data_IF_725728841108
#
_entry.id   IF_725728841108
#
_cell.length_a   1.000
_cell.length_b   1.000
_cell.length_c   1.000
_cell.angle_alpha   90.00
_cell.angle_beta   90.00
_cell.angle_gamma   90.00
#
_symmetry.space_group_name_H-M   'P 1'
#
loop_
_entity.id
_entity.type
_entity.pdbx_description
1 polymer ?
#
# COMPACT_ATOMS: atom_id res chain seq x y z
N UNK A 1 -12.02 -17.73 -1.53
CA UNK A 1 -11.38 -16.92 -1.50
C UNK A 1 -11.32 -16.26 -0.05
N UNK A 2 -12.25 -16.17 0.21
CA UNK A 2 -12.56 -15.58 1.72
C UNK A 2 -11.43 -16.58 2.92
N UNK A 3 -11.19 -17.69 2.79
CA UNK A 3 -9.87 -18.84 3.06
C UNK A 3 -8.44 -18.51 3.18
N UNK A 4 -8.51 -17.87 1.57
CA UNK A 4 -7.26 -17.36 1.10
C UNK A 4 -6.58 -16.28 1.66
N UNK A 5 -7.53 -15.10 1.85
CA UNK A 5 -7.75 -13.77 2.77
C UNK A 5 -7.39 -14.23 4.09
N UNK A 6 -7.85 -14.93 4.91
CA UNK A 6 -7.69 -15.07 5.99
C UNK A 6 -6.65 -16.02 6.40
N UNK A 7 -6.11 -16.61 5.37
CA UNK A 7 -4.51 -17.34 6.07
C UNK A 7 -3.61 -16.20 5.28
N UNK A 8 -3.70 -15.08 4.45
CA UNK A 8 -2.97 -14.19 4.08
C UNK A 8 -3.12 -12.83 5.26
N UNK A 9 -4.08 -12.79 6.01
CA UNK A 9 -3.89 -11.94 6.53
C UNK A 9 -2.92 -12.51 8.52
N UNK A 10 -3.34 -13.89 8.62
CA UNK A 10 -2.77 -14.08 9.28
C UNK A 10 -1.14 -14.79 9.23
N UNK A 11 -1.10 -14.50 7.86
CA UNK A 11 0.81 -14.60 7.45
C UNK A 11 1.40 -13.25 7.58
N UNK A 12 0.91 -12.04 7.53
CA UNK A 12 0.87 -10.55 7.38
C UNK A 12 1.22 -10.10 9.10
N UNK A 13 -0.01 -10.70 10.13
CA UNK A 13 0.47 -10.76 11.31
C UNK A 13 1.97 -11.54 12.19
N UNK A 14 1.99 -12.33 11.57
CA UNK A 14 2.91 -12.87 11.96
C UNK A 14 4.10 -12.32 11.63
N UNK A 15 4.38 -11.71 9.85
CA UNK A 15 5.63 -12.22 9.18
C UNK A 15 4.88 -10.22 7.98
N UNK A 16 4.68 -9.22 8.92
CA UNK A 16 4.34 -7.97 7.74
C UNK A 16 5.31 -8.31 6.60
N UNK A 17 6.33 -8.46 6.31
CA UNK A 17 6.70 -8.87 4.86
C UNK A 17 6.84 -9.85 4.03
N UNK A 18 5.71 -10.94 4.52
CA UNK A 18 5.75 -12.18 3.78
C UNK A 18 4.01 -11.68 2.52
N UNK A 19 4.98 -11.59 1.42
CA UNK A 19 3.72 -11.45 0.47
C UNK A 19 3.84 -12.55 0.09
N UNK A 20 3.74 -13.73 -0.08
CA UNK A 20 3.48 -15.19 -1.25
C UNK A 20 2.30 -15.22 -0.73
N UNK A 21 1.45 -15.30 0.36
CA UNK A 21 0.14 -15.80 0.53
C UNK A 21 -0.77 -14.81 -0.45
N UNK A 22 -0.28 -13.41 -0.82
CA UNK A 22 -1.27 -12.58 -1.13
C UNK A 22 -1.34 -12.69 -2.84
N UNK A 23 -0.35 -13.48 -3.50
CA UNK A 23 0.22 -13.88 -4.85
C UNK A 23 -0.92 -15.08 -5.04
N UNK A 24 -1.44 -16.08 -3.84
CA UNK A 24 -2.45 -17.10 -3.77
C UNK A 24 -4.00 -16.72 -4.15
N UNK A 25 -4.21 -15.31 -3.12
CA UNK A 25 -5.14 -14.59 -3.15
C UNK A 25 -5.69 -13.95 -4.97
N UNK A 26 -4.73 -13.24 -5.97
CA UNK A 26 -4.97 -12.82 -6.82
C UNK A 26 -5.41 -13.96 -7.77
N UNK A 27 -4.24 -14.87 -7.78
CA UNK A 27 -4.59 -15.98 -8.64
C UNK A 27 -6.32 -16.57 -8.38
N UNK A 28 -6.50 -16.36 -7.19
CA UNK A 28 -7.93 -17.13 -7.56
C UNK A 28 -9.19 -16.69 -7.63
N UNK A 29 -9.25 -15.06 -7.41
CA UNK A 29 -10.14 -14.29 -7.56
C UNK A 29 -9.58 -13.62 -9.34
N UNK A 30 -8.76 -14.01 -9.82
CA UNK A 30 -9.19 -13.70 -11.56
C UNK A 30 -10.16 -14.92 -12.06
N UNK A 31 -10.81 -15.90 -11.34
CA UNK A 31 -11.61 -16.37 -11.95
C UNK A 31 -13.20 -15.85 -11.90
N UNK A 32 -12.94 -15.29 -10.67
CA UNK A 32 -14.28 -14.99 -10.00
C UNK A 32 -14.90 -13.36 -10.63
N UNK A 33 -13.66 -12.94 -11.36
CA UNK A 33 -13.62 -11.15 -11.86
C UNK A 33 -14.98 -11.38 -13.27
N UNK A 34 -14.51 -12.54 -13.78
CA UNK A 34 -15.73 -12.78 -15.13
C UNK A 34 -16.77 -13.10 -14.72
N UNK A 35 -17.50 -13.29 -13.81
CA UNK A 35 -18.32 -13.88 -13.13
C UNK A 35 -19.18 -12.93 -12.33
N UNK A 36 -18.67 -12.04 -11.62
CA UNK A 36 -18.62 -10.65 -11.21
C UNK A 36 -19.51 -9.35 -11.97
N UNK A 37 -19.21 -9.67 -13.36
CA UNK A 37 -19.25 -8.56 -14.11
C UNK A 37 -20.62 -9.21 -15.15
N UNK A 38 -20.48 -10.20 -14.99
CA UNK A 38 -21.90 -10.57 -15.76
C UNK A 38 -23.04 -10.70 -14.72
N UNK A 39 -23.29 -9.85 -13.72
CA UNK A 39 -24.81 -10.32 -12.96
C UNK A 39 -24.97 -8.68 -12.46
N UNK A 40 -25.80 -8.42 -11.75
CA UNK A 40 -25.85 -7.33 -10.46
C UNK A 40 -25.58 -7.24 -9.43
N UNK A 41 -24.40 -7.80 -9.24
CA UNK A 41 -24.11 -8.40 -7.88
C UNK A 41 -23.54 -7.03 -7.00
N UNK A 42 -23.42 -6.28 -7.28
CA UNK A 42 -22.89 -5.30 -6.41
C UNK A 42 -23.20 -5.25 -5.02
N UNK A 43 -21.73 -5.09 -4.60
CA UNK A 43 -20.93 -4.48 -4.44
C UNK A 43 -19.31 -5.24 -4.53
N UNK A 44 -19.70 -6.99 -4.90
CA UNK A 44 -18.94 -8.19 -5.15
C UNK A 44 -17.75 -7.04 -6.24
N UNK A 45 -18.13 -6.44 -7.60
CA UNK A 45 -16.67 -6.09 -8.95
C UNK A 45 -16.13 -5.34 -7.77
N UNK A 46 -16.84 -4.34 -6.72
CA UNK A 46 -15.85 -2.93 -6.59
C UNK A 46 -15.18 -3.73 -5.23
N UNK A 47 -15.84 -4.70 -4.72
CA UNK A 47 -14.71 -5.27 -3.35
C UNK A 47 -13.33 -5.78 -3.64
N UNK A 48 -13.68 -6.47 -5.27
CA UNK A 48 -12.75 -7.64 -6.02
C UNK A 48 -11.45 -6.46 -6.40
N UNK A 49 -11.92 -5.44 -6.74
CA UNK A 49 -11.06 -4.98 -7.29
C UNK A 49 -10.22 -3.85 -6.26
N UNK A 50 -11.06 -3.34 -5.42
CA UNK A 50 -10.39 -3.34 -4.13
C UNK A 50 -9.15 -4.37 -3.27
N UNK A 51 -9.62 -5.14 -3.22
CA UNK A 51 -8.42 -6.10 -2.80
C UNK A 51 -7.44 -6.19 -3.59
N UNK A 52 -7.54 -6.37 -4.93
CA UNK A 52 -6.48 -6.54 -5.99
C UNK A 52 -5.66 -5.23 -5.71
N UNK A 53 -6.35 -4.19 -5.71
CA UNK A 53 -5.31 -2.77 -5.75
C UNK A 53 -4.56 -2.70 -4.28
N UNK A 54 -5.42 -3.03 -3.05
CA UNK A 54 -4.55 -3.17 -2.02
C UNK A 54 -3.40 -4.19 -1.77
N UNK A 55 -3.83 -5.08 -2.34
CA UNK A 55 -2.36 -6.49 -3.02
C UNK A 55 -1.31 -5.82 -3.76
N UNK A 56 -1.98 -4.84 -5.23
CA UNK A 56 -1.07 -4.30 -5.47
C UNK A 56 -0.09 -3.32 -5.16
N UNK A 57 -0.82 -2.18 -4.49
CA UNK A 57 -0.04 -1.38 -3.23
C UNK A 57 1.03 -2.06 -2.55
N UNK A 58 0.39 -2.95 -1.45
CA UNK A 58 1.34 -3.67 -0.69
C UNK A 58 2.47 -4.68 -1.17
N UNK A 59 2.66 -4.93 -2.56
CA UNK A 59 4.06 -5.41 -3.58
C UNK A 59 4.76 -4.25 -3.65
N UNK A 60 4.40 -3.13 -3.64
CA UNK A 60 5.28 -1.73 -4.00
C UNK A 60 5.98 -1.32 -3.07
N UNK A 61 4.86 -1.37 -1.73
CA UNK A 61 5.49 -0.65 -0.64
C UNK A 61 6.50 -1.67 0.24
N UNK A 62 7.20 -0.82 0.18
CA UNK A 62 8.69 -1.23 1.35
C UNK A 62 8.64 -1.88 2.44
N UNK A 63 7.45 -1.09 3.39
CA UNK A 63 6.76 -1.83 4.20
C UNK A 63 5.10 -1.52 4.33
N UNK A 64 4.28 -2.50 4.88
CA UNK A 64 3.05 -2.64 4.92
C UNK A 64 2.47 -1.13 5.59
N UNK A 65 1.40 -0.49 5.36
CA UNK A 65 0.99 0.08 5.79
C UNK A 65 0.49 -0.64 7.75
N UNK A 66 -0.22 0.57 8.35
CA UNK A 66 -0.39 -0.25 9.73
C UNK A 66 -1.95 -0.95 9.73
N UNK A 67 -1.95 -2.08 10.51
CA UNK A 67 -3.57 -3.06 10.49
C UNK A 67 -3.96 -3.35 8.93
N UNK A 68 -3.04 -3.84 8.02
CA UNK A 68 -3.16 -4.26 6.54
C UNK A 68 -4.04 -5.36 7.54
N UNK A 69 -2.97 -6.41 8.00
CA UNK A 69 -3.94 -7.47 8.13
C UNK A 69 -5.68 -7.87 8.31
N UNK A 70 -5.93 -6.53 9.44
CA UNK A 70 -7.16 -6.52 9.76
C UNK A 70 -8.10 -6.01 8.42
N UNK A 71 -7.33 -5.36 7.37
CA UNK A 71 -8.06 -5.13 6.02
C UNK A 71 -8.00 -6.42 5.34
N UNK A 72 -7.43 -7.38 5.55
CA UNK A 72 -7.49 -8.85 4.44
C UNK A 72 -8.21 -9.60 5.31
N UNK A 73 -8.67 -9.61 6.82
CA UNK A 73 -9.35 -10.51 7.76
C UNK A 73 -10.65 -9.78 7.26
N UNK A 74 -11.35 -8.33 7.18
CA UNK A 74 -11.97 -7.68 7.30
C UNK A 74 -12.48 -7.95 5.21
N UNK A 75 -11.55 -8.11 4.66
CA UNK A 75 -12.13 -8.43 3.01
C UNK A 75 -12.56 -9.73 3.16
N UNK A 76 -11.87 -11.22 3.63
CA UNK A 76 -12.65 -12.26 3.69
C UNK A 76 -14.27 -12.26 4.27
N UNK A 77 -13.97 -11.33 5.48
CA UNK A 77 -15.62 -11.35 6.31
C UNK A 77 -16.67 -11.12 5.09
N UNK A 78 -16.46 -10.09 4.52
CA UNK A 78 -17.42 -9.52 3.43
C UNK A 78 -17.28 -10.34 2.39
N UNK A 79 -16.59 -11.20 1.90
CA UNK A 79 -16.61 -11.98 0.49
C UNK A 79 -17.43 -13.00 1.08
N UNK A 80 -17.40 -13.75 2.36
CA UNK A 80 -18.01 -14.97 3.11
C UNK A 80 -19.32 -14.22 3.38
N UNK A 81 -19.95 -13.19 3.51
CA UNK A 81 -21.03 -12.52 3.90
C UNK A 81 -21.58 -12.42 2.66
N UNK A 82 -20.69 -12.07 1.47
CA UNK A 82 -21.51 -11.87 0.10
C UNK A 82 -22.13 -13.41 -0.24
N UNK A 83 -21.10 -13.96 -0.31
CA UNK A 83 -21.47 -15.60 -0.77
C UNK A 83 -22.86 -16.20 -0.14
N UNK A 84 -23.32 -15.58 0.74
CA UNK A 84 -24.14 -16.23 1.66
C UNK A 84 -25.26 -15.68 1.34
N UNK A 85 -25.23 -14.24 1.02
CA UNK A 85 -26.24 -13.50 0.91
C UNK A 85 -26.65 -13.65 -0.73
N UNK A 86 -25.64 -14.30 -1.88
CA UNK A 86 -26.09 -14.34 -3.25
C UNK A 86 -26.25 -16.09 -3.27
N UNK A 87 -26.34 -17.11 -1.90
CA UNK A 87 -26.80 -18.46 -1.81
C UNK A 87 -28.72 -18.26 -1.47
N UNK A 88 -28.03 -17.04 -0.58
CA UNK A 88 -29.88 -17.10 0.07
C UNK A 88 -30.63 -16.42 -0.68
N UNK A 89 -30.46 -15.49 -1.11
CA UNK A 89 -31.56 -14.20 -1.55
C UNK A 89 -30.97 -13.59 -3.35
N UNK A 90 -30.13 -14.51 -3.69
CA UNK A 90 -29.48 -14.72 -5.57
C UNK A 90 -28.66 -13.35 -5.63
N UNK A 91 -28.67 -12.51 -4.74
CA UNK A 91 -28.00 -11.28 -4.84
C UNK A 91 -27.44 -10.73 -3.40
N UNK A 92 -26.24 -10.05 -3.37
CA UNK A 92 -25.76 -9.21 -2.34
C UNK A 92 -26.36 -8.20 -1.55
N UNK A 93 -26.45 -8.06 0.12
CA UNK A 93 -26.93 -7.01 0.32
C UNK A 93 -25.85 -5.57 0.41
N UNK A 94 -26.08 -4.89 -0.80
CA UNK A 94 -24.95 -3.74 -0.75
C UNK A 94 -24.77 -2.94 0.81
N UNK A 95 -25.83 -2.37 1.56
CA UNK A 95 -25.49 -2.04 2.87
C UNK A 95 -25.23 -3.11 4.20
N UNK A 96 -24.64 -4.44 3.81
CA UNK A 96 -23.84 -5.13 4.79
C UNK A 96 -22.73 -4.69 5.58
N UNK A 97 -22.59 -4.75 7.39
CA UNK A 97 -21.79 -4.14 7.79
C UNK A 97 -20.09 -4.86 7.47
N UNK A 98 -20.39 -5.47 6.91
CA UNK A 98 -19.47 -6.44 6.65
C UNK A 98 -18.68 -5.89 5.50
N UNK A 99 -19.26 -5.29 4.55
CA UNK A 99 -19.19 -4.74 3.07
C UNK A 99 -18.39 -2.99 3.88
N UNK A 100 -18.76 -2.43 4.78
CA UNK A 100 -19.13 -1.28 5.51
C UNK A 100 -17.29 -1.12 5.59
N UNK A 101 -17.87 -2.13 6.70
CA UNK A 101 -16.14 -2.42 7.90
C UNK A 101 -14.79 -2.29 7.04
N UNK A 102 -15.02 -3.65 5.76
CA UNK A 102 -13.76 -3.87 4.99
C UNK A 102 -13.45 -2.25 3.89
N UNK A 103 -14.25 -1.53 3.54
CA UNK A 103 -14.12 -0.27 2.96
C UNK A 103 -13.09 1.11 3.79
N UNK A 104 -14.03 0.84 4.60
CA UNK A 104 -13.62 1.60 6.32
C UNK A 104 -11.95 1.60 6.40
N UNK A 105 -12.02 0.74 6.71
CA UNK A 105 -10.62 0.03 6.81
C UNK A 105 -9.79 0.21 5.85
N UNK A 106 -10.12 -0.54 4.83
CA UNK A 106 -9.38 -0.01 2.96
C UNK A 106 -9.01 1.13 3.08
N UNK A 107 -10.31 2.28 3.12
CA UNK A 107 -9.71 3.47 3.09
C UNK A 107 -8.76 4.28 4.36
N UNK A 108 -9.00 4.14 5.52
CA UNK A 108 -8.00 4.37 6.10
C UNK A 108 -6.49 3.85 6.37
N UNK A 109 -6.30 3.10 5.85
CA UNK A 109 -4.97 2.33 5.42
C UNK A 109 -4.67 2.43 4.52
N UNK A 110 -4.90 2.96 2.41
CA UNK A 110 -4.69 3.30 1.60
C UNK A 110 -4.91 4.54 1.20
N UNK A 111 -5.90 5.41 1.65
CA UNK A 111 -5.93 6.53 0.88
C UNK A 111 -5.41 7.47 1.17
N UNK A 112 -4.70 7.68 1.94
CA UNK A 112 -3.81 8.80 2.54
C UNK A 112 -2.56 8.28 3.28
N UNK A 113 -1.55 8.55 2.19
CA UNK A 113 -0.22 8.61 2.98
C UNK A 113 -0.02 9.30 4.32
N UNK A 114 -0.66 9.04 5.19
CA UNK A 114 -0.22 9.82 6.38
C UNK A 114 1.32 9.82 7.06
N UNK A 115 2.24 8.45 6.48
CA UNK A 115 3.53 8.45 7.27
C UNK A 115 4.71 8.66 6.40
N UNK A 116 4.28 9.75 5.27
CA UNK A 116 5.63 10.34 4.07
C UNK A 116 6.45 11.06 4.75
N UNK A 117 7.40 10.60 5.58
CA UNK A 117 8.53 11.75 5.91
C UNK A 117 9.18 12.48 4.81
N UNK A 118 8.89 13.38 4.30
CA UNK A 118 10.15 14.42 3.60
C UNK A 118 11.66 13.86 4.02
N UNK A 119 11.88 13.44 2.55
CA UNK A 119 13.47 13.30 2.67
C UNK A 119 14.29 14.29 2.96
N UNK A 120 13.81 15.34 3.24
CA UNK A 120 14.35 16.46 3.63
C UNK A 120 14.57 16.89 4.62
N UNK A 121 13.64 16.32 5.63
CA UNK A 121 13.23 16.04 7.43
C UNK A 121 14.14 14.95 7.98
N UNK A 122 14.63 14.00 7.23
CA UNK A 122 15.95 13.08 7.72
C UNK A 122 16.97 13.84 7.30
N UNK A 123 17.32 15.32 6.65
CA UNK A 123 18.75 15.83 7.02
C UNK A 123 18.91 16.25 8.16
N UNK A 124 20.37 16.36 9.30
CA UNK A 124 20.51 16.91 10.04
C UNK A 124 20.63 18.73 9.95
N UNK A 125 20.45 19.46 10.86
CA UNK A 125 20.32 20.23 11.26
C UNK A 125 21.52 21.22 10.89
N UNK A 126 21.80 22.09 9.84
CA UNK A 126 23.46 22.18 9.05
C UNK A 126 23.45 21.71 7.59
N UNK A 127 22.96 20.45 7.48
CA UNK A 127 23.05 19.39 6.33
C UNK A 127 22.58 20.29 4.99
N UNK A 128 23.29 21.04 3.65
CA UNK A 128 22.98 21.47 2.61
C UNK A 128 23.00 20.59 1.73
N UNK A 129 23.63 19.53 1.54
CA UNK A 129 23.79 18.24 0.83
C UNK A 129 22.73 17.20 0.95
N UNK A 130 21.92 17.38 -0.33
CA UNK A 130 21.24 16.44 -0.69
C UNK A 130 21.87 14.70 -0.98
N UNK A 131 21.87 14.15 -0.19
CA UNK A 131 21.78 12.15 -0.05
C UNK A 131 22.23 12.39 -1.74
N UNK A 132 23.01 12.27 -2.09
CA UNK A 132 23.68 11.64 -3.63
C UNK A 132 23.80 10.34 -3.97
N UNK A 133 22.70 9.81 -4.27
CA UNK A 133 22.65 8.44 -4.41
C UNK A 133 23.82 7.70 -4.90
N UNK A 134 24.03 6.72 -4.20
CA UNK A 134 25.11 5.89 -4.95
C UNK A 134 25.59 5.87 -6.51
N UNK A 135 26.62 5.67 -6.69
CA UNK A 135 26.68 6.12 -8.40
C UNK A 135 26.61 4.51 -8.86
N UNK A 136 26.14 3.27 -7.85
CA UNK A 136 26.13 1.88 -8.48
C UNK A 136 24.17 1.89 -8.43
N UNK A 137 23.39 2.62 -7.77
CA UNK A 137 21.96 2.75 -7.52
C UNK A 137 21.43 3.15 -9.02
N UNK A 138 20.74 2.06 -10.07
CA UNK A 138 20.17 2.87 -11.22
C UNK A 138 19.34 3.84 -11.43
N UNK A 139 20.08 4.91 -11.93
CA UNK A 139 19.32 6.17 -12.21
C UNK A 139 18.00 6.31 -13.17
N UNK A 140 16.91 5.54 -13.01
CA UNK A 140 15.71 5.36 -13.29
C UNK A 140 15.43 7.27 -14.26
N UNK A 141 15.55 7.03 -15.70
CA UNK A 141 14.81 7.98 -16.49
C UNK A 141 13.72 8.64 -15.55
N UNK A 142 13.57 10.08 -15.43
CA UNK A 142 11.87 10.88 -14.83
C UNK A 142 10.86 10.08 -16.21
N UNK A 143 9.84 9.28 -15.69
CA UNK A 143 8.66 9.32 -16.66
C UNK A 143 8.24 10.13 -17.63
N UNK A 144 8.78 9.51 -19.05
CA UNK A 144 7.81 10.61 -20.11
C UNK A 144 6.79 11.46 -19.89
N UNK A 145 6.55 12.73 -19.88
CA UNK A 145 5.52 13.43 -19.52
C UNK A 145 4.07 12.87 -20.25
N UNK A 146 2.80 12.96 -20.26
CA UNK A 146 1.58 12.21 -20.82
C UNK A 146 1.36 13.15 -21.98
N UNK A 147 1.51 12.26 -22.93
CA UNK A 147 1.17 13.05 -24.08
C UNK A 147 -0.89 13.41 -23.99
N UNK A 148 -0.84 13.75 -24.84
CA UNK A 148 -2.29 14.51 -25.38
C UNK A 148 -3.51 13.28 -25.85
N UNK A 149 -2.94 12.24 -26.33
CA UNK A 149 -3.74 11.09 -26.32
C UNK A 149 -3.69 10.76 -24.53
N UNK A 150 -3.28 10.20 -23.78
CA UNK A 150 -3.15 9.92 -22.60
C UNK A 150 -4.11 10.76 -21.54
N UNK A 151 -3.64 12.14 -22.15
CA UNK A 151 -4.83 13.06 -21.00
C UNK A 151 -6.20 12.91 -21.46
N UNK A 152 -6.80 12.91 -22.39
CA UNK A 152 -7.83 12.69 -23.27
C UNK A 152 -8.07 11.42 -22.56
N UNK A 153 -7.37 10.27 -22.64
CA UNK A 153 -8.12 9.03 -22.18
C UNK A 153 -8.51 8.96 -20.69
N UNK A 154 -7.32 9.66 -19.89
CA UNK A 154 -7.98 10.00 -18.56
C UNK A 154 -9.01 11.07 -18.15
N UNK A 155 -9.04 12.03 -19.32
CA UNK A 155 -10.63 12.72 -19.18
C UNK A 155 -11.38 11.98 -19.44
N UNK A 156 -11.60 10.72 -20.29
CA UNK A 156 -12.49 9.64 -20.09
C UNK A 156 -13.26 9.00 -19.37
N UNK A 157 -12.35 8.63 -18.78
CA UNK A 157 -12.07 7.79 -17.46
C UNK A 157 -12.54 8.57 -15.95
N UNK A 158 -12.47 9.76 -16.14
CA UNK A 158 -12.73 10.66 -14.96
C UNK A 158 -14.15 11.15 -15.41
N UNK A 159 -14.85 11.27 -16.20
CA UNK A 159 -16.88 11.07 -16.24
C UNK A 159 -17.18 10.07 -16.30
N UNK A 160 -16.30 8.93 -16.90
CA UNK A 160 -16.92 7.94 -16.64
C UNK A 160 -17.51 7.41 -15.56
N UNK A 161 -16.23 7.50 -14.34
CA UNK A 161 -16.10 7.18 -13.29
C UNK A 161 -16.92 8.18 -12.54
N UNK A 162 -17.15 9.35 -12.75
CA UNK A 162 -17.93 10.14 -12.12
C UNK A 162 -19.13 9.97 -12.31
N UNK A 163 -19.53 9.59 -13.83
CA UNK A 163 -20.98 9.16 -13.98
C UNK A 163 -21.58 7.88 -13.33
N UNK A 164 -20.24 6.48 -12.56
CA UNK A 164 -20.71 5.58 -11.76
C UNK A 164 -20.64 5.97 -10.50
N UNK A 165 -19.94 7.05 -9.73
CA UNK A 165 -19.96 7.69 -8.81
C UNK A 165 -21.58 7.85 -8.29
N UNK A 166 -21.87 8.72 -9.08
CA UNK A 166 -23.33 9.66 -9.37
C UNK A 166 -24.36 8.90 -9.54
N UNK A 167 -24.60 7.47 -9.59
CA UNK A 167 -24.54 6.27 -9.65
C UNK A 167 -25.36 5.56 -9.13
N UNK A 168 -24.24 5.18 -7.94
CA UNK A 168 -23.95 4.89 -6.77
C UNK A 168 -25.24 4.19 -6.23
N UNK A 169 -25.96 3.02 -5.54
CA UNK A 169 -27.11 2.86 -4.53
C UNK A 169 -26.57 2.61 -3.41
N UNK A 170 -25.49 2.18 -2.97
CA UNK A 170 -25.04 2.62 -1.26
C UNK A 170 -23.80 3.08 -1.27
N UNK A 171 -23.67 3.70 -0.59
CA UNK A 171 -22.58 4.18 0.28
C UNK A 171 -20.82 3.33 0.32
N UNK A 172 -21.19 2.32 0.28
CA UNK A 172 -20.10 0.78 0.22
C UNK A 172 -19.43 0.93 -1.13
N UNK A 173 -20.59 1.27 -2.45
CA UNK A 173 -20.41 1.15 -3.44
C UNK A 173 -19.69 2.71 -3.78
N UNK A 174 -20.01 3.60 -3.45
CA UNK A 174 -19.67 4.70 -4.03
C UNK A 174 -18.17 5.14 -3.37
N UNK A 175 -17.89 4.63 -2.16
CA UNK A 175 -16.24 4.84 -1.64
C UNK A 175 -15.98 3.88 -2.22
N UNK A 176 -15.63 2.70 -2.81
CA UNK A 176 -15.19 1.77 -2.98
C UNK A 176 -14.69 2.14 -4.76
N UNK A 177 -15.56 2.70 -5.53
CA UNK A 177 -15.30 3.51 -6.83
C UNK A 177 -14.67 4.59 -6.45
N UNK A 178 -14.55 5.69 -5.56
CA UNK A 178 -13.95 6.28 -5.42
C UNK A 178 -12.46 5.80 -4.58
N UNK A 179 -12.32 4.83 -4.16
CA UNK A 179 -11.07 4.32 -4.04
C UNK A 179 -10.29 3.64 -5.39
N UNK A 180 -11.03 3.15 -6.45
CA UNK A 180 -10.31 2.54 -7.67
C UNK A 180 -10.19 3.97 -8.46
N UNK A 181 -10.72 5.05 -8.13
CA UNK A 181 -10.33 6.47 -8.75
C UNK A 181 -9.06 6.70 -8.22
N UNK A 182 -9.14 6.61 -7.03
CA UNK A 182 -7.45 7.30 -6.32
C UNK A 182 -6.52 6.70 -6.62
N UNK A 183 -6.20 5.32 -6.69
CA UNK A 183 -4.87 5.02 -7.60
C UNK A 183 -4.96 5.01 -8.84
N UNK A 184 -5.90 5.32 -9.74
CA UNK A 184 -5.70 5.68 -11.40
C UNK A 184 -5.35 7.15 -11.75
N UNK A 185 -5.70 7.83 -10.38
CA UNK A 185 -4.89 9.46 -10.24
C UNK A 185 -3.68 9.38 -9.88
N UNK A 186 -3.22 8.31 -8.60
CA UNK A 186 -1.67 8.25 -8.29
C UNK A 186 -0.89 7.85 -9.36
N UNK A 187 -1.51 7.30 -10.35
CA UNK A 187 -0.34 7.09 -11.54
C UNK A 187 -0.23 7.86 -12.40
N UNK A 188 -1.48 8.78 -12.49
CA UNK A 188 -1.49 10.15 -13.92
C UNK A 188 -0.86 11.08 -13.03
N UNK A 189 -1.14 11.13 -11.99
CA UNK A 189 -0.43 12.40 -11.25
C UNK A 189 1.31 12.30 -10.54
N UNK A 190 2.17 11.81 -11.46
CA UNK A 190 3.32 11.54 -11.03
C UNK A 190 4.22 13.14 -11.19
N UNK A 191 4.64 13.46 -11.11
CA UNK A 191 5.66 14.81 -11.24
C UNK A 191 6.27 14.76 -12.43
N UNK A 192 5.97 16.07 -13.37
CA UNK A 192 6.59 16.19 -14.46
C UNK A 192 6.65 17.43 -14.86
N UNK A 193 7.85 17.52 -15.97
CA UNK A 193 8.05 19.16 -16.62
C UNK A 193 6.43 19.04 -17.20
N UNK A 194 5.56 18.51 -17.72
CA UNK A 194 4.38 19.30 -18.39
C UNK A 194 3.40 19.77 -17.35
N UNK A 195 3.25 21.18 -17.34
CA UNK A 195 1.73 22.43 -16.44
C UNK A 195 0.98 21.17 -16.35
N UNK A 196 0.22 20.83 -16.93
CA UNK A 196 -1.04 19.50 -16.82
C UNK A 196 -1.04 18.69 -16.00
N UNK A 197 0.59 18.22 -16.19
CA UNK A 197 0.68 16.61 -15.24
C UNK A 197 0.88 17.49 -13.53
N UNK A 198 1.63 18.52 -13.61
CA UNK A 198 1.95 19.66 -12.31
C UNK A 198 0.09 19.11 -11.53
N UNK A 199 -0.81 20.01 -12.54
CA UNK A 199 -2.11 20.07 -12.52
C UNK A 199 -3.10 19.56 -11.32
N UNK A 200 -2.73 18.32 -12.54
CA UNK A 200 -3.28 16.51 -12.11
C UNK A 200 -2.83 16.37 -11.10
N UNK A 201 -1.50 16.39 -10.68
CA UNK A 201 -1.08 16.00 -9.21
C UNK A 201 -1.82 16.52 -8.32
N UNK A 202 -1.79 18.04 -8.35
CA UNK A 202 -2.56 18.69 -7.26
C UNK A 202 -3.79 18.16 -6.85
N UNK A 203 -4.72 18.19 -8.33
CA UNK A 203 -6.51 17.61 -8.29
C UNK A 203 -6.46 16.61 -7.42
N UNK A 204 -5.27 15.20 -7.90
CA UNK A 204 -5.29 13.71 -7.33
C UNK A 204 -4.36 13.66 -6.02
N UNK A 205 -4.09 14.73 -5.43
CA UNK A 205 -3.83 15.03 -3.93
C UNK A 205 -5.13 15.23 -3.24
N UNK A 206 -5.91 16.64 -3.78
CA UNK A 206 -7.42 17.23 -3.34
C UNK A 206 -8.11 16.34 -3.22
N UNK A 207 -8.48 15.52 -4.06
CA UNK A 207 -9.35 14.01 -3.86
C UNK A 207 -8.92 13.38 -3.13
N UNK A 208 -7.55 12.91 -2.61
CA UNK A 208 -7.39 11.93 -1.83
C UNK A 208 -7.88 12.64 -0.35
N UNK A 209 -7.71 14.18 -0.27
CA UNK A 209 -7.87 14.89 1.01
C UNK A 209 -9.22 14.61 0.91
N UNK A 210 -10.59 15.41 0.37
CA UNK A 210 -11.07 15.00 0.39
C UNK A 210 -12.44 13.55 0.45
N UNK A 211 -11.65 12.56 -0.06
CA UNK A 211 -12.20 11.17 0.69
C UNK A 211 -11.70 11.10 1.82
N UNK A 212 -10.45 11.08 2.06
CA UNK A 212 -10.31 10.96 3.65
C UNK A 212 -10.62 12.04 5.06
N UNK A 213 -11.74 13.06 4.47
CA UNK A 213 -12.16 13.78 5.08
C UNK A 213 -13.43 13.58 5.41
N UNK A 214 -14.28 12.79 4.45
CA UNK A 214 -15.48 12.11 4.55
C UNK A 214 -16.27 13.44 3.56
N UNK A 215 -15.86 13.84 2.53
CA UNK A 215 -16.49 15.00 1.51
C UNK A 215 -17.29 14.27 0.95
N UNK A 216 -17.18 13.22 -0.03
CA UNK A 216 -17.69 12.17 -0.44
C UNK A 216 -18.92 11.77 0.10
N UNK A 217 -19.31 11.75 1.53
CA UNK A 217 -20.54 11.43 1.99
C UNK A 217 -21.32 12.38 1.99
N UNK A 218 -21.76 13.25 2.51
CA UNK A 218 -21.93 14.41 2.27
C UNK A 218 -22.11 15.69 1.51
N UNK A 219 -21.53 15.60 0.45
CA UNK A 219 -21.30 16.27 -1.29
C UNK A 219 -20.79 15.69 -2.35
N UNK A 220 -21.76 14.56 -2.45
CA UNK A 220 -21.41 13.69 -3.40
C UNK A 220 -21.56 14.11 -4.85
N UNK A 221 -22.83 15.22 -4.73
CA UNK A 221 -22.64 15.76 -6.12
C UNK A 221 -21.68 17.14 -6.62
N UNK A 222 -21.23 17.59 -5.82
CA UNK A 222 -20.28 18.39 -5.88
C UNK A 222 -19.06 17.41 -6.32
N UNK A 223 -18.68 16.84 -5.67
CA UNK A 223 -17.21 15.59 -5.94
C UNK A 223 -17.95 15.28 -7.47
N UNK A 224 -18.49 14.89 -7.69
CA UNK A 224 -19.01 13.91 -9.30
C UNK A 224 -19.15 15.34 -10.18
N UNK A 225 -19.39 16.47 -10.07
CA UNK A 225 -19.06 17.81 -10.65
C UNK A 225 -17.91 18.24 -11.10
N UNK A 226 -17.18 18.32 -9.96
CA UNK A 226 -15.55 18.55 -9.68
C UNK A 226 -14.97 17.45 -11.08
N UNK A 227 -15.06 16.24 -10.42
CA UNK A 227 -14.79 15.34 -11.43
C UNK A 227 -15.19 14.99 -12.99
N UNK A 228 -16.20 15.46 -13.36
CA UNK A 228 -16.59 15.94 -14.81
C UNK A 228 -16.24 17.07 -15.23
N UNK A 229 -15.41 18.13 -14.41
CA UNK A 229 -14.95 19.44 -14.81
C UNK A 229 -13.70 19.06 -15.21
N UNK A 230 -12.76 18.70 -14.30
CA UNK A 230 -11.84 17.91 -14.59
C UNK A 230 -11.20 16.81 -15.96
N UNK A 231 -12.70 15.84 -15.58
CA UNK A 231 -12.07 14.96 -17.09
C UNK A 231 -12.36 16.09 -18.43
N UNK A 232 -13.73 17.15 -18.75
CA UNK A 232 -13.76 17.57 -19.72
C UNK A 232 -12.22 18.51 -20.21
N UNK A 233 -12.07 19.45 -18.82
CA UNK A 233 -11.21 19.65 -19.18
C UNK A 233 -9.79 19.23 -19.82
N UNK A 234 -9.35 17.85 -19.33
CA UNK A 234 -8.63 17.20 -19.91
C UNK A 234 -8.55 16.39 -21.26
N UNK A 235 -10.29 16.38 -21.67
CA UNK A 235 -10.10 15.73 -23.18
C UNK A 235 -9.76 17.05 -23.61
N UNK A 236 -10.38 18.66 -23.56
CA UNK A 236 -9.51 19.39 -24.18
C UNK A 236 -8.68 19.49 -24.59
N UNK A 237 -7.38 19.13 -24.10
CA UNK A 237 -5.81 19.43 -24.12
C UNK A 237 -5.73 18.97 -25.48
N UNK A 238 -6.07 18.25 -26.38
CA UNK A 238 -6.07 17.80 -27.83
C UNK A 238 -6.41 18.79 -28.60
N UNK A 239 -7.25 19.59 -28.57
CA UNK A 239 -7.43 20.84 -29.06
C UNK A 239 -7.10 22.72 -28.87
N UNK A 240 -6.82 21.79 -27.49
CA UNK A 240 -6.50 23.61 -26.83
C UNK A 240 -5.08 23.91 -27.27
N UNK A 241 -4.97 25.11 -28.21
CA UNK A 241 -3.57 25.89 -27.92
C UNK A 241 -2.91 26.56 -26.75
N UNK A 242 -3.18 26.13 -25.70
CA UNK A 242 -2.51 26.84 -24.39
C UNK A 242 -2.87 25.50 -23.18
N UNK A 243 -1.88 24.75 -23.12
CA UNK A 243 -1.90 23.87 -22.02
C UNK A 243 -1.76 24.39 -20.64
N UNK A 244 -1.22 25.71 -20.42
CA UNK A 244 -1.41 26.54 -19.39
C UNK A 244 -2.43 26.74 -18.54
N UNK A 245 -3.18 27.34 -19.97
CA UNK A 245 -4.51 27.87 -19.68
C UNK A 245 -5.30 25.93 -18.59
N UNK A 246 -5.42 25.27 -20.09
CA UNK A 246 -5.80 23.56 -19.37
C UNK A 246 -5.25 23.62 -17.48
N UNK A 247 -4.00 23.75 -17.72
CA UNK A 247 -3.53 23.56 -16.20
C UNK A 247 -3.80 24.32 -15.22
N UNK A 248 -4.18 25.41 -14.70
CA UNK A 248 -4.71 26.67 -14.68
C UNK A 248 -6.28 26.49 -14.31
N UNK A 249 -7.01 25.60 -15.24
CA UNK A 249 -8.58 25.08 -15.01
C UNK A 249 -8.38 24.17 -14.04
N UNK A 250 -7.67 23.32 -14.68
CA UNK A 250 -7.42 22.31 -13.36
C UNK A 250 -6.78 22.27 -12.11
N UNK A 251 -6.54 23.28 -11.90
CA UNK A 251 -5.63 23.55 -10.71
C UNK A 251 -7.68 24.43 -9.97
N UNK A 252 -7.76 25.38 -10.60
CA UNK A 252 -9.33 25.92 -10.00
C UNK A 252 -10.13 24.69 -9.64
N UNK A 253 -10.44 23.71 -10.49
CA UNK A 253 -10.97 22.64 -10.03
C UNK A 253 -10.89 22.42 -8.81
N UNK A 254 -9.14 21.70 -8.29
CA UNK A 254 -8.53 21.41 -7.37
C UNK A 254 -8.80 22.15 -6.15
N UNK A 255 -8.74 23.23 -6.09
CA UNK A 255 -9.57 24.72 -5.02
C UNK A 255 -10.48 24.19 -4.72
N UNK A 256 -11.26 24.05 -5.60
CA UNK A 256 -13.21 23.99 -5.54
C UNK A 256 -13.41 22.80 -4.46
N UNK A 257 -12.61 21.59 -4.63
CA UNK A 257 -12.90 20.37 -3.99
C UNK A 257 -12.02 20.29 -2.49
N UNK A 258 -10.89 21.42 -2.67
CA UNK A 258 -10.47 21.67 -1.22
C UNK A 258 -11.46 22.85 -0.63
N UNK A 259 -12.29 23.64 -1.01
CA UNK A 259 -13.44 24.37 -0.25
C UNK A 259 -14.64 23.59 0.20
N UNK A 260 -14.67 22.45 -0.74
CA UNK A 260 -15.60 21.63 0.00
C UNK A 260 -15.12 20.91 1.16
N UNK A 261 -13.71 20.61 1.57
CA UNK A 261 -12.90 20.19 2.84
C UNK A 261 -13.52 21.14 3.89
N UNK A 262 -13.00 22.65 3.29
CA UNK A 262 -13.37 23.84 4.41
C UNK A 262 -14.30 24.40 5.38
N UNK A 263 -15.57 23.69 4.02
CA UNK A 263 -17.10 23.82 5.34
C UNK A 263 -16.93 23.25 6.20
N UNK A 264 -17.18 23.86 7.53
CA UNK A 264 -17.08 22.93 8.68
C UNK A 264 -18.61 22.88 8.98
N UNK A 265 -18.62 21.44 9.18
CA UNK A 265 -19.76 21.20 9.52
C UNK A 265 -20.60 21.46 10.82
N UNK A 266 -21.64 22.65 10.36
CA UNK A 266 -22.48 23.14 11.38
C UNK A 266 -23.47 22.75 11.20
N UNK A 267 -23.65 21.48 10.82
CA UNK A 267 -25.15 20.75 11.26
C UNK A 267 -24.93 19.46 11.29
N UNK A 268 -24.55 19.40 12.42
CA UNK A 268 -25.16 17.33 12.83
C UNK A 268 -24.88 17.22 14.50
N UNK A 269 -25.76 17.27 14.79
CA UNK A 269 -25.95 16.92 16.85
C UNK A 269 -25.45 15.65 17.14
N UNK A 270 -24.13 16.27 18.53
CA UNK A 270 -23.82 14.85 19.32
C UNK A 270 -22.72 14.10 19.11
N UNK A 271 -21.52 15.49 18.95
CA UNK A 271 -20.20 15.37 19.29
C UNK A 271 -19.34 16.21 19.77
N UNK A 272 -19.26 16.74 20.99
CA UNK A 272 -18.70 17.79 21.51
C UNK A 272 -18.45 16.75 22.44
N UNK A 273 -17.25 16.35 22.06
CA UNK A 273 -15.98 15.92 22.52
C UNK A 273 -14.83 16.24 22.00
N UNK A 274 -15.09 17.22 20.99
CA UNK A 274 -13.78 18.36 20.81
C UNK A 274 -13.05 18.57 22.34
N UNK A 275 -12.00 18.61 21.89
CA UNK A 275 -10.70 18.20 23.27
C UNK A 275 -10.95 19.94 23.40
N UNK A 276 -11.61 20.46 24.84
CA UNK A 276 -11.69 21.61 25.38
C UNK A 276 -10.62 21.96 25.69
N UNK A 277 -9.87 22.72 24.83
CA UNK A 277 -8.32 23.48 25.14
C UNK A 277 -9.00 23.70 26.46
N UNK A 278 -8.48 23.16 27.51
CA UNK A 278 -8.44 23.87 28.93
C UNK A 278 -7.40 24.74 29.40
N UNK A 279 -7.34 26.05 29.36
CA UNK A 279 -5.94 26.60 29.49
C UNK A 279 -5.48 26.00 30.56
N UNK A 280 -4.00 26.14 30.29
CA UNK A 280 -3.02 26.14 31.62
C UNK A 280 -3.17 26.10 32.79
N UNK A 281 -3.85 27.47 33.23
CA UNK A 281 -4.38 28.20 34.34
C UNK A 281 -5.08 27.31 35.18
N UNK A 282 -6.39 26.47 34.29
CA UNK A 282 -6.89 25.81 34.97
C UNK A 282 -6.60 24.21 35.47
N UNK A 283 -5.45 23.90 34.83
CA UNK A 283 -4.51 22.53 35.47
C UNK A 283 -4.10 22.95 36.41
N UNK A 284 -3.66 24.34 37.35
CA UNK A 284 -3.16 24.92 38.30
C UNK A 284 -4.11 24.08 39.80
N UNK A 285 -3.67 22.93 40.55
CA UNK A 285 -3.48 22.52 41.51
C UNK A 285 -3.95 23.95 42.52
N UNK A 286 -5.30 23.83 42.80
CA UNK A 286 -5.43 24.56 44.51
C UNK A 286 -4.97 23.88 45.45
N UNK A 287 -4.12 24.89 46.14
CA UNK A 287 -3.43 24.48 47.45
C UNK A 287 -4.13 24.28 48.70
N UNK A 288 -5.12 24.00 48.73
CA UNK A 288 -5.98 23.54 49.89
C UNK A 288 -5.01 22.46 50.27
N UNK A 289 -4.63 22.24 51.60
CA UNK A 289 -4.13 20.50 51.97
C UNK A 289 -4.59 20.45 52.47
N UNK A 290 -5.63 19.54 52.25
CA UNK A 290 -6.53 18.31 53.26
C UNK A 290 -5.36 16.97 52.61
N UNK A 291 -3.88 17.12 53.62
CA UNK A 291 -3.00 16.05 53.72
C UNK A 291 -3.81 14.59 54.22
N UNK A 292 -3.84 13.87 53.54
CA UNK A 292 -4.85 12.57 54.00
C UNK A 292 -3.34 12.19 54.11
N UNK A 293 -3.27 11.39 55.76
CA UNK A 293 -1.99 10.80 56.26
C UNK A 293 -2.02 9.75 55.66
N UNK A 294 -0.73 9.37 55.45
CA UNK A 294 -0.06 8.01 53.93
C UNK A 294 -0.92 6.42 55.26
N UNK A 295 -1.08 6.20 56.46
CA UNK A 295 -1.47 5.55 57.28
C UNK A 295 -3.26 5.11 56.73
N UNK A 296 -4.02 6.19 56.39
CA UNK A 296 -4.92 5.88 55.81
C UNK A 296 -4.94 5.25 54.36
N UNK A 297 -4.11 5.43 53.62
CA UNK A 297 -4.19 5.13 52.33
C UNK A 297 -3.93 3.20 52.15
N UNK A 298 -3.82 2.60 53.36
CA UNK A 298 -3.63 1.25 53.17
C UNK A 298 -4.80 0.83 53.58
N UNK A 299 -5.37 -0.01 52.57
CA UNK A 299 -6.62 -1.01 53.11
C UNK A 299 -6.55 -2.01 54.10
N UNK A 300 -7.39 -1.21 54.51
CA UNK A 300 -7.65 -2.77 56.35
C UNK A 300 -8.14 -3.60 56.20
N UNK A 301 -8.03 -4.80 54.81
CA UNK A 301 -8.28 -5.56 54.75
C UNK A 301 -7.01 -6.78 54.16
N UNK A 302 -6.79 -7.39 55.70
CA UNK A 302 -6.15 -8.53 55.39
C UNK A 302 -7.34 -9.71 55.36
N UNK A 303 -7.49 -10.60 54.38
CA UNK A 303 -8.29 -11.19 53.90
C UNK A 303 -8.84 -11.58 52.28
N UNK A 304 -7.73 -11.06 51.19
CA UNK A 304 -7.94 -11.53 49.71
C UNK A 304 -6.68 -11.50 48.92
N UNK A 305 -5.76 -10.94 49.67
CA UNK A 305 -4.20 -11.04 48.67
C UNK A 305 -3.29 -11.95 49.27
N UNK A 306 -4.06 -13.28 48.80
CA UNK A 306 -2.53 -14.33 48.40
C UNK A 306 -3.58 -15.06 47.22
N UNK A 307 -2.99 -14.01 46.18
CA UNK A 307 -1.87 -14.55 45.31
C UNK A 307 -1.09 -13.87 44.16
N UNK A 308 -1.26 -12.73 44.52
CA UNK A 308 -0.50 -11.44 43.32
C UNK A 308 1.04 -10.83 43.43
N UNK A 309 1.35 -11.85 44.55
CA UNK A 309 2.49 -11.39 44.92
C UNK A 309 3.74 -12.10 43.88
N UNK A 310 5.05 -11.65 44.07
CA UNK A 310 5.95 -11.42 43.50
C UNK A 310 5.93 -13.37 43.44
N UNK A 311 5.71 -14.24 44.27
CA UNK A 311 6.19 -15.29 45.00
C UNK A 311 4.73 -16.21 44.25
N UNK A 312 3.99 -15.62 43.55
CA UNK A 312 3.31 -16.58 42.87
C UNK A 312 3.76 -16.23 41.20
N UNK A 313 4.25 -15.43 40.62
CA UNK A 313 4.96 -15.32 39.52
C UNK A 313 6.29 -16.21 39.68
N UNK A 314 7.03 -16.49 40.85
CA UNK A 314 8.25 -17.10 40.73
C UNK A 314 7.44 -19.14 40.68
N UNK A 315 6.09 -18.90 41.60
CA UNK A 315 6.03 -20.42 41.23
C UNK A 315 5.28 -21.11 40.05
N UNK A 316 4.96 -20.02 39.12
CA UNK A 316 4.43 -20.10 37.68
C UNK A 316 5.51 -20.34 37.41
N UNK A 317 6.70 -19.42 37.14
CA UNK A 317 7.65 -20.01 36.46
C UNK A 317 8.19 -20.80 36.49
N UNK A 318 8.56 -21.70 38.17
CA UNK A 318 9.23 -23.17 38.34
C UNK A 318 8.60 -24.00 37.59
N UNK A 319 7.18 -23.84 37.60
CA UNK A 319 6.06 -24.61 36.76
C UNK A 319 6.42 -24.80 35.41
N UNK A 320 6.27 -23.41 34.73
CA UNK A 320 6.90 -23.72 33.46
C UNK A 320 8.41 -24.04 32.79
N UNK A 321 8.93 -24.01 33.85
CA UNK A 321 10.49 -24.61 33.77
C UNK A 321 10.30 -25.98 33.45
N UNK A 322 9.96 -26.79 34.89
CA UNK A 322 9.34 -27.96 35.17
C UNK A 322 8.80 -28.62 33.44
N UNK A 323 7.93 -27.96 32.89
CA UNK A 323 6.91 -28.33 32.29
C UNK A 323 7.67 -28.34 30.23
N UNK A 324 7.89 -27.64 30.31
CA UNK A 324 8.79 -26.90 29.04
C UNK A 324 10.62 -27.35 29.23
N UNK A 325 10.76 -27.70 30.32
CA UNK A 325 12.55 -27.58 29.81
C UNK A 325 13.53 -26.44 30.40
N UNK A 326 14.22 -26.30 30.61
CA UNK A 326 15.08 -24.69 30.74
C UNK A 326 15.30 -24.19 29.62
N UNK A 327 14.66 -22.99 29.84
CA UNK A 327 14.89 -22.18 28.66
C UNK A 327 16.01 -21.75 28.21
N UNK A 328 16.63 -22.30 27.20
CA UNK A 328 18.37 -21.94 26.67
C UNK A 328 18.31 -20.27 26.71
N UNK A 329 19.50 -19.71 27.30
CA UNK A 329 19.53 -18.37 26.97
C UNK A 329 19.70 -18.24 25.60
N UNK A 330 18.62 -17.43 24.98
CA UNK A 330 18.24 -17.14 23.58
C UNK A 330 19.68 -16.38 23.16
N UNK A 331 20.82 -15.39 23.94
CA UNK A 331 21.55 -14.96 23.22
C UNK A 331 23.14 -16.09 23.38
N UNK A 332 23.01 -16.98 24.21
CA UNK A 332 24.25 -17.80 23.84
C UNK A 332 24.02 -18.62 22.79
N UNK A 333 23.05 -19.29 22.15
CA UNK A 333 22.46 -19.69 21.38
C UNK A 333 22.61 -19.15 19.94
N UNK A 334 22.36 -18.15 20.44
CA UNK A 334 22.80 -16.83 18.53
C UNK A 334 24.10 -16.87 18.24
N UNK A 335 25.18 -16.37 19.20
CA UNK A 335 26.04 -16.97 19.01
C UNK A 335 27.05 -17.73 19.06
N UNK A 336 26.64 -18.82 19.57
CA UNK A 336 27.24 -20.54 19.52
C UNK A 336 27.16 -21.21 18.52
N UNK A 337 26.30 -21.64 17.24
CA UNK A 337 25.80 -22.26 16.70
C UNK A 337 25.33 -21.63 15.01
N UNK A 338 26.97 -22.76 13.88
CA UNK A 338 26.88 -22.53 12.77
C UNK A 338 25.14 -23.15 12.46
N UNK A 339 24.61 -22.54 11.54
CA UNK A 339 22.70 -23.29 11.25
C UNK A 339 23.08 -24.98 10.64
N UNK A 340 22.20 -25.66 11.11
CA UNK A 340 22.17 -27.07 10.59
C UNK A 340 21.33 -26.65 9.71
N UNK A 341 21.68 -26.90 8.44
CA UNK A 341 20.93 -27.44 7.36
C UNK A 341 20.35 -28.43 7.25
N UNK A 342 18.86 -28.47 6.67
CA UNK A 342 17.70 -29.75 6.95
C UNK A 342 18.15 -30.63 5.91
N UNK A 343 18.65 -31.43 6.61
CA UNK A 343 18.84 -33.22 5.28
C UNK A 343 17.73 -33.64 4.56
N UNK A 344 18.06 -33.62 3.21
CA UNK A 344 16.88 -33.75 2.51
C UNK A 344 17.33 -33.33 1.15
N UNK A 345 18.39 -32.83 0.45
CA UNK A 345 18.67 -33.20 -0.72
C UNK A 345 20.12 -33.28 -1.13
N UNK A 346 20.31 -34.23 -2.17
CA UNK A 346 21.38 -35.24 -3.00
C UNK A 346 22.48 -34.22 -2.80
N UNK A 347 23.79 -35.03 -3.09
CA UNK A 347 25.58 -34.48 -3.20
C UNK A 347 25.69 -33.67 -4.54
N UNK A 348 25.35 -32.40 -4.98
CA UNK A 348 26.00 -31.88 -6.05
C UNK A 348 25.94 -30.54 -5.72
N UNK A 349 26.28 -29.42 -4.40
CA UNK A 349 26.04 -28.65 -4.08
C UNK A 349 27.44 -27.81 -3.29
N UNK A 350 28.51 -28.24 -4.13
CA UNK A 350 29.54 -27.55 -3.81
C UNK A 350 29.19 -25.97 -3.95
N UNK A 351 29.75 -25.33 -2.37
CA UNK A 351 29.35 -23.85 -1.91
C UNK A 351 30.39 -23.13 -3.42
N UNK A 352 29.67 -22.74 -4.04
CA UNK A 352 30.61 -21.72 -5.34
C UNK A 352 30.51 -20.52 -4.41
N UNK A 353 32.02 -19.72 -4.87
CA UNK A 353 31.89 -18.36 -4.01
C UNK A 353 31.03 -17.51 -5.55
N UNK A 354 30.96 -16.04 -4.58
CA UNK A 354 30.36 -15.30 -5.39
C UNK A 354 31.43 -14.81 -6.64
N UNK A 355 32.46 -15.16 -6.33
CA UNK A 355 33.31 -14.64 -7.61
C UNK A 355 33.46 -15.70 -8.74
N UNK A 356 32.79 -16.92 -8.88
CA UNK A 356 32.50 -17.79 -9.52
C UNK A 356 30.83 -17.81 -10.32
N UNK A 357 29.98 -16.83 -9.77
CA UNK A 357 28.93 -16.79 -10.16
C UNK A 357 29.34 -15.18 -11.14
N UNK A 358 30.25 -14.71 -10.92
CA UNK A 358 30.76 -13.45 -12.02
C UNK A 358 31.59 -14.42 -13.06
N UNK A 359 30.85 -13.85 -14.40
CA UNK A 359 31.68 -14.69 -15.41
C UNK A 359 32.65 -14.58 -15.66
N UNK A 360 33.95 -14.81 -15.26
CA UNK A 360 35.13 -14.99 -15.61
C UNK A 360 36.58 -16.12 -16.01
N UNK A 361 37.27 -15.93 -17.14
CA UNK A 361 38.16 -17.16 -17.49
C UNK A 361 37.12 -18.08 -18.45
N UNK A 362 37.07 -19.36 -17.41
CA UNK A 362 36.15 -20.48 -18.62
C UNK A 362 34.56 -19.79 -18.37
N UNK A 363 34.25 -19.74 -17.42
CA UNK A 363 32.94 -19.36 -17.31
C UNK A 363 32.11 -17.93 -18.29
N UNK A 364 32.94 -17.21 -18.65
CA UNK A 364 33.02 -15.85 -19.73
C UNK A 364 33.04 -16.48 -20.88
N UNK A 365 33.54 -17.28 -21.59
CA UNK A 365 34.25 -18.80 -22.53
C UNK A 365 32.59 -19.34 -22.78
N UNK A 366 32.20 -19.67 -22.21
CA UNK A 366 31.11 -20.20 -22.24
C UNK A 366 29.87 -19.70 -22.36
N UNK A 367 29.53 -18.40 -21.71
CA UNK A 367 28.56 -17.35 -22.22
C UNK A 367 29.07 -16.78 -23.15
N UNK A 368 29.84 -16.00 -23.66
CA UNK A 368 30.13 -15.95 -24.80
C UNK A 368 30.10 -16.89 -26.34
N UNK A 369 30.42 -18.05 -26.08
CA UNK A 369 29.60 -19.40 -26.77
C UNK A 369 28.31 -19.19 -27.15
N UNK A 370 27.35 -19.21 -26.15
CA UNK A 370 25.91 -19.00 -26.05
C UNK A 370 25.69 -18.04 -27.14
N UNK A 371 26.14 -16.55 -26.24
CA UNK A 371 25.80 -15.57 -26.84
C UNK A 371 25.84 -15.35 -28.67
N UNK A 372 26.98 -15.95 -28.81
CA UNK A 372 27.22 -16.23 -30.23
C UNK A 372 26.40 -17.38 -31.34
N UNK A 373 25.86 -18.06 -30.46
CA UNK A 373 24.49 -19.11 -30.77
C UNK A 373 23.28 -18.01 -30.82
N UNK A 374 22.61 -17.51 -29.85
CA UNK A 374 21.54 -16.62 -29.88
C UNK A 374 22.10 -15.66 -30.94
N UNK A 375 23.15 -14.78 -31.01
CA UNK A 375 23.61 -13.70 -32.10
C UNK A 375 23.22 -14.16 -33.82
N UNK A 376 23.62 -15.68 -34.01
CA UNK A 376 23.60 -16.27 -35.44
C UNK A 376 21.98 -16.37 -35.76
N UNK A 377 21.57 -16.69 -34.78
CA UNK A 377 19.60 -16.99 -34.36
C UNK A 377 18.79 -15.85 -35.14
N UNK A 378 19.36 -14.69 -34.25
CA UNK A 378 18.72 -13.44 -34.27
C UNK A 378 19.14 -12.88 -35.94
N UNK A 379 20.40 -13.03 -36.18
CA UNK A 379 20.82 -12.42 -37.49
C UNK A 379 20.09 -13.49 -38.60
N UNK A 380 19.60 -14.76 -38.46
CA UNK A 380 19.28 -15.40 -39.45
C UNK A 380 17.34 -15.12 -39.23
N UNK A 381 17.40 -14.50 -38.62
CA UNK A 381 15.89 -14.37 -38.21
C UNK A 381 15.08 -13.27 -39.12
N UNK A 382 16.25 -12.02 -39.74
CA UNK A 382 16.23 -11.16 -40.19
C UNK A 382 15.35 -10.30 -38.90
N UNK A 383 15.96 -10.28 -38.03
CA UNK A 383 15.02 -9.44 -36.85
C UNK A 383 15.41 -7.85 -36.37
N UNK A 384 15.00 -7.45 -35.82
CA UNK A 384 14.98 -5.67 -35.57
C UNK A 384 16.72 -5.60 -35.28
N UNK A 385 17.11 -4.78 -36.00
CA UNK A 385 18.59 -4.33 -35.41
C UNK A 385 18.98 -3.83 -34.11
N UNK A 386 17.89 -3.39 -33.12
CA UNK A 386 17.94 -3.06 -32.52
C UNK A 386 17.79 -4.12 -31.37
N UNK A 387 17.59 -5.48 -31.26
CA UNK A 387 17.68 -6.66 -30.83
C UNK A 387 19.28 -7.39 -30.46
N UNK A 388 19.60 -7.20 -31.64
CA UNK A 388 21.42 -7.67 -31.65
C UNK A 388 22.18 -6.35 -30.79
N UNK A 389 22.05 -5.11 -30.76
CA UNK A 389 23.21 -4.54 -29.87
C UNK A 389 22.93 -4.53 -28.91
N UNK A 390 22.14 -5.33 -28.22
CA UNK A 390 22.67 -5.73 -26.10
C UNK A 390 23.22 -6.64 -26.52
N UNK A 391 23.17 -7.72 -27.59
CA UNK A 391 23.70 -9.26 -27.40
C UNK A 391 25.51 -8.88 -27.60
N UNK A 392 25.49 -7.93 -29.02
CA UNK A 392 26.85 -7.59 -29.15
C UNK A 392 27.22 -7.16 -27.78
N UNK A 393 27.03 -6.03 -27.21
CA UNK A 393 27.93 -5.68 -26.06
C UNK A 393 28.14 -6.49 -24.96
N UNK A 394 27.14 -7.28 -24.75
CA UNK A 394 27.48 -8.26 -23.75
C UNK A 394 28.74 -9.19 -23.93
N UNK A 395 29.02 -9.25 -25.09
CA UNK A 395 29.68 -10.49 -25.42
C UNK A 395 31.21 -9.62 -25.61
N UNK A 396 31.12 -8.52 -25.96
CA UNK A 396 32.50 -7.23 -26.18
C UNK A 396 32.90 -6.97 -24.43
N UNK A 397 31.78 -7.39 -23.46
CA UNK A 397 31.85 -6.88 -22.19
C UNK A 397 32.92 -8.30 -21.37
N UNK A 398 32.65 -9.30 -22.23
CA UNK A 398 33.14 -10.68 -21.70
C UNK A 398 34.58 -11.04 -22.06
N UNK A 399 34.78 -10.68 -23.48
CA UNK A 399 36.27 -10.13 -23.84
C UNK A 399 37.18 -10.40 -22.44
N UNK A 400 37.44 -8.60 -21.79
CA UNK A 400 37.98 -9.09 -20.51
C UNK A 400 38.30 -9.55 -19.46
N UNK A 401 36.97 -10.56 -19.37
CA UNK A 401 36.85 -10.93 -18.69
C UNK A 401 37.38 -12.43 -18.56
N UNK A 402 37.30 -12.76 -19.89
CA UNK A 402 37.70 -14.65 -20.29
C UNK A 402 39.23 -14.11 -20.05
N UNK A 403 39.93 -13.09 -20.31
CA UNK A 403 41.11 -12.27 -20.62
C UNK A 403 41.83 -12.55 -19.15
N UNK A 404 41.17 -12.29 -17.96
CA UNK A 404 41.53 -11.66 -17.21
C UNK A 404 42.54 -13.39 -15.91
N UNK A 405 41.87 -14.35 -16.56
CA UNK A 405 42.55 -15.27 -16.40
C UNK A 405 43.40 -16.36 -16.91
N UNK A 406 43.80 -16.07 -17.87
CA UNK A 406 44.83 -16.47 -18.76
C UNK A 406 46.27 -15.80 -18.67
#
# INVERSE_FOLDING_TARGET
IASALDRAARSLQIAPGDREPLYTVIRRMQSLRGLAELGELVPLPEILDGIELAVGDLTRLFAPPPGVEEVMSSAATALARIARDVTEQGRPDPEAEEARRFTDLLLRAFAVERDVVPIESLYFVGDTQALTPPASQPQFASPAPLGPLELVSHGEHLCQIADLIGRSRSATERDLRLYHLLAALRTAGTPGSDPVAGALAVFARSTREALAAGVAAHATAAVVDCLRAAGELLRSVADADDRMQVSRRVLDVAHRLDELRAVPEVAGADTEAELAIVPIQSLAYDLEPDVVPIESLAPDTAAAAADSGLESSFTTFERLERERGPAAASLEALLRRPRPVPAGRSPVDEVVSIEALCYRGRGALERALALRHELTAELAGLNDPASIHPLLQELLDLVPLALADS
#
